data_IF_454738718863
#
_entry.id   IF_454738718863
#
_cell.length_a   1.000
_cell.length_b   1.000
_cell.length_c   1.000
_cell.angle_alpha   90.00
_cell.angle_beta   90.00
_cell.angle_gamma   90.00
#
_symmetry.space_group_name_H-M   'P 1'
#
loop_
_entity.id
_entity.type
_entity.pdbx_description
1 polymer ?
#
# COMPACT_ATOMS: atom_id res chain seq x y z
N UNK A 1 17.83 -19.42 -64.50
CA UNK A 1 18.66 -20.05 -63.15
C UNK A 1 18.26 -19.67 -61.82
N UNK A 2 18.00 -21.09 -60.98
CA UNK A 2 17.12 -21.06 -60.13
C UNK A 2 17.56 -19.63 -58.98
N UNK A 3 16.71 -19.49 -57.80
CA UNK A 3 16.31 -19.41 -56.69
C UNK A 3 14.74 -19.28 -55.86
N UNK A 4 14.21 -19.78 -55.88
CA UNK A 4 13.16 -19.67 -54.84
C UNK A 4 13.20 -20.41 -53.35
N UNK A 5 13.07 -18.58 -52.62
CA UNK A 5 13.16 -18.89 -50.98
C UNK A 5 11.67 -18.31 -50.68
N UNK A 6 10.72 -18.82 -50.26
CA UNK A 6 9.40 -18.41 -49.50
C UNK A 6 9.76 -17.94 -48.48
N UNK A 7 9.49 -16.83 -47.71
CA UNK A 7 9.34 -16.26 -47.34
C UNK A 7 7.66 -16.24 -46.55
N UNK A 8 7.30 -16.89 -45.57
CA UNK A 8 5.97 -16.64 -44.64
C UNK A 8 6.29 -15.82 -43.57
N UNK A 9 5.22 -15.38 -43.15
CA UNK A 9 4.89 -14.45 -42.16
C UNK A 9 4.86 -15.19 -41.11
N UNK A 10 5.57 -14.53 -40.01
CA UNK A 10 4.34 -14.48 -38.20
C UNK A 10 5.40 -13.69 -38.41
N UNK A 11 4.66 -12.65 -37.69
CA UNK A 11 4.63 -11.41 -36.45
C UNK A 11 4.61 -12.63 -34.72
N UNK A 12 5.74 -12.65 -34.20
CA UNK A 12 5.97 -13.43 -32.94
C UNK A 12 6.93 -12.37 -31.98
N UNK A 13 6.72 -11.20 -31.83
CA UNK A 13 7.56 -10.81 -30.48
C UNK A 13 7.52 -11.54 -29.45
N UNK A 14 8.17 -11.50 -28.56
CA UNK A 14 8.21 -12.42 -27.72
C UNK A 14 7.58 -11.63 -26.32
N UNK A 15 6.17 -11.76 -25.92
CA UNK A 15 6.07 -11.71 -24.75
C UNK A 15 6.49 -12.63 -24.20
N UNK A 16 6.96 -12.06 -22.76
CA UNK A 16 7.51 -12.96 -21.68
C UNK A 16 6.43 -13.64 -21.14
N UNK A 17 6.43 -14.84 -20.95
CA UNK A 17 5.60 -15.75 -19.77
C UNK A 17 5.57 -15.04 -18.84
N UNK A 18 4.44 -14.53 -18.20
CA UNK A 18 3.63 -14.11 -17.01
C UNK A 18 4.07 -15.58 -16.24
N UNK A 19 5.29 -15.66 -15.07
CA UNK A 19 5.53 -16.92 -14.77
C UNK A 19 4.10 -16.43 -13.20
N UNK A 20 3.74 -17.51 -12.89
CA UNK A 20 2.55 -17.86 -12.08
C UNK A 20 2.92 -18.37 -10.56
N UNK A 21 3.13 -17.48 -9.73
CA UNK A 21 3.84 -17.65 -8.84
C UNK A 21 2.46 -17.00 -7.89
N UNK A 22 1.71 -17.77 -7.68
CA UNK A 22 0.67 -17.50 -6.34
C UNK A 22 1.12 -16.62 -5.48
N UNK A 23 -0.11 -15.24 -4.57
CA UNK A 23 -0.17 -15.17 -3.58
C UNK A 23 -1.11 -13.82 -3.84
N UNK A 24 -0.57 -13.32 -4.55
CA UNK A 24 -2.09 -11.69 -5.27
C UNK A 24 -2.78 -12.55 -6.05
N UNK A 25 -4.01 -13.60 -5.58
CA UNK A 25 -5.05 -13.47 -7.07
C UNK A 25 -5.73 -12.41 -6.20
N UNK A 26 -5.78 -11.26 -7.86
CA UNK A 26 -6.67 -10.16 -7.93
C UNK A 26 -8.09 -10.89 -7.39
N UNK A 27 -8.01 -11.93 -7.17
CA UNK A 27 -10.34 -12.04 -7.40
C UNK A 27 -10.32 -12.34 -5.59
N UNK A 28 -9.00 -12.77 -4.58
CA UNK A 28 -9.03 -13.83 -3.57
C UNK A 28 -10.34 -12.82 -2.70
N UNK A 29 -10.25 -11.27 -2.57
CA UNK A 29 -11.55 -10.61 -1.77
C UNK A 29 -12.51 -10.00 -2.75
N UNK A 30 -12.71 -10.13 -4.00
CA UNK A 30 -13.68 -9.53 -4.78
C UNK A 30 -15.06 -10.39 -4.64
N UNK A 31 -15.51 -10.62 -3.64
CA UNK A 31 -16.64 -10.49 -4.22
C UNK A 31 -17.58 -10.25 -5.24
N UNK A 32 -17.85 -10.13 -6.38
CA UNK A 32 -18.53 -10.03 -7.32
C UNK A 32 -20.00 -9.82 -7.14
N UNK A 33 -20.68 -9.21 -6.05
CA UNK A 33 -21.73 -8.98 -5.54
C UNK A 33 -22.37 -10.13 -5.15
N UNK A 34 -22.15 -11.56 -4.93
CA UNK A 34 -22.30 -12.83 -5.10
C UNK A 34 -23.13 -13.15 -6.42
N UNK A 35 -22.87 -12.68 -7.45
CA UNK A 35 -23.63 -12.37 -8.98
C UNK A 35 -22.79 -12.79 -9.99
N UNK A 36 -21.61 -13.23 -9.67
CA UNK A 36 -20.03 -13.25 -10.58
C UNK A 36 -19.58 -14.07 -9.81
N UNK A 37 -18.84 -14.23 -11.10
CA UNK A 37 -16.76 -14.85 -10.12
C UNK A 37 -15.94 -13.30 -10.96
N UNK A 38 -15.05 -13.68 -10.00
CA UNK A 38 -13.58 -12.84 -10.39
C UNK A 38 -13.16 -13.67 -11.18
N UNK A 39 -11.91 -13.01 -12.16
CA UNK A 39 -11.19 -13.34 -12.97
C UNK A 39 -9.94 -12.52 -13.62
N UNK A 40 -9.01 -13.01 -13.69
CA UNK A 40 -7.75 -12.44 -13.68
C UNK A 40 -7.97 -12.03 -15.39
N UNK A 41 -7.62 -10.89 -16.20
CA UNK A 41 -7.35 -10.19 -17.51
C UNK A 41 -6.21 -9.12 -17.56
N UNK A 42 -5.23 -9.05 -18.00
CA UNK A 42 -3.73 -8.30 -18.49
C UNK A 42 -3.79 -8.21 -17.02
N UNK A 43 -3.97 -9.16 -16.04
CA UNK A 43 -3.12 -9.11 -14.19
C UNK A 43 -4.27 -8.16 -13.58
N UNK A 44 -4.91 -7.57 -14.05
CA UNK A 44 -6.48 -7.06 -13.43
C UNK A 44 -7.38 -7.79 -12.88
N UNK A 45 -7.98 -7.71 -11.60
CA UNK A 45 -9.08 -8.80 -11.23
C UNK A 45 -10.46 -8.22 -12.41
N UNK A 46 -10.99 -8.85 -12.58
CA UNK A 46 -12.79 -8.27 -13.43
C UNK A 46 -13.65 -9.21 -13.15
N UNK A 47 -14.80 -9.05 -12.99
CA UNK A 47 -16.05 -9.59 -11.99
C UNK A 47 -16.40 -10.22 -13.64
N UNK A 48 -16.59 -11.56 -13.76
CA UNK A 48 -17.17 -12.25 -14.96
C UNK A 48 -18.32 -12.61 -14.84
N UNK A 49 -19.97 -11.72 -15.06
CA UNK A 49 -21.11 -11.60 -14.45
C UNK A 49 -21.40 -13.31 -14.87
N UNK A 50 -22.60 -13.65 -14.17
CA UNK A 50 -23.80 -14.97 -14.27
C UNK A 50 -24.23 -13.86 -15.19
N UNK A 51 -25.22 -14.74 -16.03
CA UNK A 51 -26.60 -14.13 -17.01
C UNK A 51 -27.46 -13.38 -16.05
N UNK A 52 -27.38 -12.70 -16.89
CA UNK A 52 -28.40 -10.90 -16.34
C UNK A 52 -28.09 -10.43 -14.95
N UNK A 53 -26.51 -9.99 -15.28
CA UNK A 53 -25.09 -9.16 -14.26
C UNK A 53 -24.41 -8.90 -15.78
N UNK A 54 -24.17 -7.45 -15.67
CA UNK A 54 -22.55 -6.76 -16.25
C UNK A 54 -21.64 -6.13 -14.97
N UNK A 55 -20.65 -6.37 -15.74
CA UNK A 55 -19.27 -5.71 -14.70
C UNK A 55 -19.76 -4.31 -14.71
N UNK A 56 -19.63 -3.50 -13.82
CA UNK A 56 -19.34 -2.18 -13.52
C UNK A 56 -18.36 -2.32 -12.75
N UNK A 57 -17.22 -2.02 -12.98
CA UNK A 57 -16.20 -1.76 -12.29
C UNK A 57 -15.52 -3.51 -11.82
N UNK A 58 -15.79 -3.61 -10.37
CA UNK A 58 -15.42 -4.81 -9.84
C UNK A 58 -16.64 -5.81 -9.03
N UNK A 59 -18.00 -4.81 -9.37
CA UNK A 59 -19.10 -5.19 -8.78
C UNK A 59 -20.00 -6.08 -10.24
N UNK A 60 -20.64 -7.10 -9.65
CA UNK A 60 -21.77 -7.61 -11.02
C UNK A 60 -23.20 -6.68 -10.99
N UNK A 61 -23.33 -5.92 -11.35
CA UNK A 61 -24.60 -5.22 -11.06
C UNK A 61 -26.10 -5.53 -12.18
N UNK A 62 -27.09 -5.52 -11.65
CA UNK A 62 -27.81 -6.83 -12.79
C UNK A 62 -28.09 -5.80 -14.22
N UNK A 63 -28.14 -6.81 -14.81
CA UNK A 63 -28.54 -6.83 -15.98
C UNK A 63 -29.85 -6.32 -16.71
N UNK A 64 -30.60 -7.03 -15.44
CA UNK A 64 -32.30 -6.69 -14.81
C UNK A 64 -32.26 -5.08 -14.16
N UNK A 65 -32.31 -4.20 -15.31
CA UNK A 65 -32.37 -3.00 -14.36
C UNK A 65 -33.68 -2.76 -13.35
N UNK A 66 -32.98 -2.50 -11.78
CA UNK A 66 -33.09 -2.51 -10.49
C UNK A 66 -33.74 -1.63 -10.18
N UNK A 67 -34.57 -1.40 -10.25
CA UNK A 67 -35.39 0.32 -9.96
C UNK A 67 -34.95 -0.34 -8.28
N UNK A 68 -35.05 1.17 -7.53
CA UNK A 68 -34.99 1.28 -6.02
C UNK A 68 -33.47 0.51 -5.29
N UNK A 69 -32.25 0.43 -5.81
CA UNK A 69 -31.37 -0.33 -5.20
C UNK A 69 -30.36 0.51 -5.47
N UNK A 70 -30.10 1.99 -5.13
CA UNK A 70 -29.66 3.02 -4.90
C UNK A 70 -28.78 3.65 -6.08
N UNK A 71 -28.90 2.69 -7.42
CA UNK A 71 -27.97 3.24 -8.42
C UNK A 71 -28.68 3.32 -9.99
N UNK A 72 -28.62 4.10 -10.93
CA UNK A 72 -29.44 4.76 -11.66
C UNK A 72 -28.43 3.82 -13.10
N UNK A 73 -28.91 2.57 -13.40
CA UNK A 73 -28.82 1.60 -14.07
C UNK A 73 -28.70 2.35 -15.95
N UNK A 74 -28.11 1.62 -17.27
CA UNK A 74 -28.52 1.80 -17.92
C UNK A 74 -29.91 1.53 -18.43
N UNK A 75 -31.25 2.65 -18.44
CA UNK A 75 -32.57 2.41 -19.30
C UNK A 75 -33.40 2.59 -17.72
N UNK A 76 -32.22 3.49 -17.10
CA UNK A 76 -33.16 4.36 -15.84
C UNK A 76 -32.79 5.44 -15.86
N UNK A 77 -33.85 6.49 -15.32
CA UNK A 77 -33.76 7.57 -15.67
C UNK A 77 -33.20 8.22 -14.03
N UNK A 78 -33.58 8.01 -13.39
CA UNK A 78 -33.13 7.94 -11.54
C UNK A 78 -33.11 6.65 -10.59
N UNK A 79 -32.84 6.64 -9.71
CA UNK A 79 -32.92 5.74 -8.27
C UNK A 79 -32.64 6.23 -7.23
N UNK A 80 -33.44 6.02 -6.64
CA UNK A 80 -33.49 6.49 -5.03
C UNK A 80 -33.49 5.78 -3.66
N UNK A 81 -32.94 4.68 -4.17
CA UNK A 81 -32.38 3.80 -3.00
C UNK A 81 -33.92 2.88 -2.23
N UNK A 82 -35.06 3.01 -2.89
CA UNK A 82 -36.35 2.38 -2.81
C UNK A 82 -37.58 2.14 -4.19
N UNK A 83 -38.57 1.34 -4.00
CA UNK A 83 -39.33 1.60 -5.28
C UNK A 83 -41.02 2.55 -4.38
N UNK A 84 -40.82 3.44 -3.38
CA UNK A 84 -41.80 4.08 -2.81
C UNK A 84 -42.31 5.10 -4.11
N UNK A 85 -43.29 4.59 -5.27
CA UNK A 85 -44.00 5.62 -6.10
C UNK A 85 -44.28 7.13 -5.56
N UNK A 86 -43.73 8.35 -6.42
CA UNK A 86 -43.80 9.44 -6.25
C UNK A 86 -43.42 10.29 -4.99
N UNK A 87 -42.50 9.74 -4.71
CA UNK A 87 -41.19 10.67 -3.83
C UNK A 87 -40.27 11.12 -5.02
N UNK A 88 -40.27 11.31 -6.64
CA UNK A 88 -39.29 11.93 -7.47
C UNK A 88 -38.66 11.02 -8.19
N UNK A 89 -38.54 9.26 -7.86
CA UNK A 89 -38.07 8.80 -8.46
C UNK A 89 -39.43 7.14 -8.37
N UNK A 90 -39.83 6.76 -9.55
CA UNK A 90 -41.13 5.95 -9.65
C UNK A 90 -40.67 4.74 -9.33
N UNK A 91 -41.26 3.69 -9.49
CA UNK A 91 -41.06 1.85 -9.24
C UNK A 91 -40.84 1.50 -10.47
N UNK A 92 -40.33 2.26 -11.20
CA UNK A 92 -39.72 2.19 -13.02
C UNK A 92 -38.82 2.90 -12.88
N UNK A 93 -37.94 2.98 -12.06
CA UNK A 93 -37.12 4.27 -12.52
C UNK A 93 -36.93 5.02 -13.35
N UNK A 94 -38.23 5.96 -13.09
CA UNK A 94 -38.24 6.82 -14.46
C UNK A 94 -38.58 8.23 -13.26
N UNK A 95 -38.23 9.32 -13.60
CA UNK A 95 -38.34 10.33 -13.11
C UNK A 95 -40.26 10.90 -13.07
N UNK A 96 -40.47 11.17 -11.58
CA UNK A 96 -41.59 11.72 -11.44
C UNK A 96 -41.45 12.92 -10.99
N UNK A 97 -42.83 13.95 -10.79
CA UNK A 97 -42.93 14.82 -9.28
C UNK A 97 -43.93 14.12 -8.92
N UNK A 98 -43.55 14.88 -7.42
CA UNK A 98 -44.35 14.76 -6.33
C UNK A 98 -45.29 15.81 -5.85
N UNK A 99 -45.57 16.94 -6.00
CA UNK A 99 -46.31 17.91 -6.48
C UNK A 99 -46.44 19.00 -7.98
N UNK A 100 -47.48 20.20 -7.97
CA UNK A 100 -47.42 20.37 -8.88
C UNK A 100 -46.88 21.47 -8.89
N UNK A 101 -45.92 22.37 -7.85
CA UNK A 101 -45.24 23.33 -7.53
C UNK A 101 -43.72 23.25 -8.09
N UNK A 102 -43.57 21.23 -8.68
CA UNK A 102 -42.18 21.44 -9.34
C UNK A 102 -42.16 20.69 -10.67
N UNK A 103 -43.31 20.80 -11.44
CA UNK A 103 -43.76 20.90 -12.50
C UNK A 103 -43.47 22.43 -13.15
N UNK A 104 -43.64 23.43 -12.37
CA UNK A 104 -43.32 24.78 -12.92
C UNK A 104 -42.50 25.45 -14.28
N UNK A 105 -42.92 25.27 -15.42
CA UNK A 105 -42.21 25.41 -16.53
C UNK A 105 -41.67 27.12 -16.46
N UNK A 106 -42.37 27.83 -15.89
CA UNK A 106 -41.82 29.40 -16.08
C UNK A 106 -43.28 29.99 -16.85
N UNK A 107 -43.74 28.89 -17.50
CA UNK A 107 -45.01 29.46 -18.41
C UNK A 107 -46.11 29.82 -17.79
N UNK A 108 -46.61 31.18 -17.93
CA UNK A 108 -47.57 31.62 -17.34
C UNK A 108 -49.05 31.07 -17.90
N UNK A 109 -49.06 30.67 -19.09
CA UNK A 109 -49.81 30.18 -20.05
C UNK A 109 -49.80 28.78 -20.04
N UNK A 110 -49.44 27.93 -18.88
CA UNK A 110 -49.30 26.30 -19.14
C UNK A 110 -49.96 26.46 -17.39
N UNK A 111 -50.69 25.78 -17.65
CA UNK A 111 -51.58 24.85 -16.61
C UNK A 111 -50.32 23.70 -15.73
N UNK A 112 -49.85 23.88 -14.61
CA UNK A 112 -48.46 22.89 -14.32
C UNK A 112 -49.13 21.98 -13.68
N UNK A 113 -49.39 20.78 -14.04
CA UNK A 113 -50.04 19.95 -12.87
C UNK A 113 -49.26 18.42 -12.97
N UNK A 114 -49.08 18.08 -11.52
CA UNK A 114 -48.40 16.70 -11.54
C UNK A 114 -49.49 15.64 -11.73
N UNK A 115 -49.98 15.27 -13.01
CA UNK A 115 -50.78 14.49 -12.92
C UNK A 115 -50.81 12.75 -13.19
N UNK A 116 -51.43 12.02 -12.98
CA UNK A 116 -51.15 10.63 -12.65
C UNK A 116 -50.74 10.23 -14.02
N UNK A 117 -49.91 9.55 -14.19
CA UNK A 117 -49.50 8.97 -15.71
C UNK A 117 -49.60 6.88 -15.70
N UNK A 118 -49.24 6.90 -16.48
CA UNK A 118 -49.58 5.28 -16.32
C UNK A 118 -47.67 4.88 -16.10
N UNK A 119 -47.08 5.29 -16.03
CA UNK A 119 -45.69 4.78 -15.00
C UNK A 119 -45.17 5.91 -13.78
N UNK A 120 -46.24 5.92 -13.08
CA UNK A 120 -46.20 7.37 -12.05
C UNK A 120 -46.85 8.44 -12.19
N UNK A 121 -46.20 9.66 -11.87
CA UNK A 121 -46.52 10.89 -11.99
C UNK A 121 -45.82 11.40 -12.85
N UNK A 122 -46.27 12.98 -13.79
CA UNK A 122 -45.62 13.49 -14.60
C UNK A 122 -45.82 14.92 -15.14
N UNK A 123 -44.70 15.94 -15.46
CA UNK A 123 -45.38 17.09 -15.03
C UNK A 123 -46.18 17.18 -16.62
N UNK A 124 -47.28 17.50 -16.22
CA UNK A 124 -48.14 18.10 -17.79
C UNK A 124 -48.45 19.30 -17.31
N UNK A 125 -47.84 20.04 -18.85
CA UNK A 125 -47.98 21.62 -19.12
C UNK A 125 -48.78 22.05 -20.06
N UNK A 126 -50.48 22.03 -19.79
CA UNK A 126 -51.18 22.15 -20.66
C UNK A 126 -51.93 23.86 -21.10
N UNK A 127 -51.31 23.67 -22.10
CA UNK A 127 -51.76 25.28 -22.76
C UNK A 127 -53.31 25.63 -22.53
N UNK A 128 -53.45 26.61 -21.27
CA UNK A 128 -54.75 26.95 -21.11
C UNK A 128 -55.55 28.60 -21.69
N UNK A 129 -56.64 29.28 -22.33
CA UNK A 129 -56.78 29.89 -22.65
C UNK A 129 -57.30 30.97 -21.10
N UNK A 130 -56.74 32.01 -21.06
CA UNK A 130 -57.54 32.89 -20.15
C UNK A 130 -57.07 33.20 -18.75
N UNK A 131 -56.32 31.77 -18.83
CA UNK A 131 -54.86 32.25 -17.52
C UNK A 131 -54.44 33.80 -17.50
N UNK A 132 -54.33 34.22 -16.47
CA UNK A 132 -54.07 35.63 -16.36
C UNK A 132 -52.14 35.55 -16.67
N UNK A 133 -51.55 36.66 -17.57
CA UNK A 133 -50.33 36.47 -17.94
C UNK A 133 -49.93 37.92 -18.08
N UNK A 134 -48.61 38.22 -18.18
CA UNK A 134 -48.21 39.70 -18.67
C UNK A 134 -47.12 39.58 -19.94
N UNK A 135 -47.73 40.18 -20.90
CA UNK A 135 -46.96 39.90 -21.91
C UNK A 135 -45.49 41.10 -22.21
N UNK A 136 -45.19 42.11 -21.07
CA UNK A 136 -44.67 42.84 -20.61
C UNK A 136 -45.23 44.58 -21.36
N UNK A 137 -46.24 44.05 -22.22
CA UNK A 137 -46.75 45.60 -22.99
C UNK A 137 -47.75 45.77 -21.77
N UNK A 138 -47.60 47.06 -21.30
CA UNK A 138 -48.47 47.63 -19.90
C UNK A 138 -49.83 48.27 -20.36
N UNK A 139 -49.62 48.77 -21.85
CA UNK A 139 -50.59 49.30 -22.89
C UNK A 139 -51.60 48.05 -22.94
N UNK A 140 -51.89 46.80 -23.05
CA UNK A 140 -52.87 46.37 -23.14
C UNK A 140 -52.79 45.28 -22.14
N UNK A 141 -53.95 45.46 -21.64
CA UNK A 141 -54.64 44.86 -20.09
C UNK A 141 -56.27 44.91 -19.79
N UNK A 142 -56.49 43.57 -19.14
CA UNK A 142 -55.89 42.66 -18.69
C UNK A 142 -54.95 41.81 -19.95
N UNK A 143 -54.02 41.08 -19.63
CA UNK A 143 -53.11 40.32 -20.78
C UNK A 143 -53.90 38.84 -20.34
N UNK A 144 -54.32 37.87 -21.34
CA UNK A 144 -54.48 36.45 -21.13
C UNK A 144 -53.95 35.46 -22.36
N UNK A 145 -53.65 34.51 -21.50
CA UNK A 145 -53.15 33.32 -22.69
C UNK A 145 -54.20 33.38 -23.48
N UNK A 146 -54.03 32.82 -25.10
CA UNK A 146 -54.65 32.63 -26.05
C UNK A 146 -54.17 31.07 -26.73
N UNK A 147 -54.79 30.29 -26.74
CA UNK A 147 -54.15 28.83 -27.87
C UNK A 147 -53.81 29.49 -29.61
N UNK A 148 -52.53 29.04 -29.76
CA UNK A 148 -52.50 29.14 -31.23
C UNK A 148 -53.31 27.82 -32.21
N UNK A 149 -53.04 28.11 -33.11
CA UNK A 149 -53.03 27.03 -34.09
C UNK A 149 -51.91 25.83 -34.13
N UNK A 150 -52.46 24.84 -33.31
CA UNK A 150 -51.50 24.05 -32.88
C UNK A 150 -51.38 23.74 -31.58
N UNK A 151 -52.07 24.24 -30.69
CA UNK A 151 -52.42 23.81 -28.69
C UNK A 151 -51.43 24.21 -28.15
N UNK A 152 -50.44 25.07 -28.16
CA UNK A 152 -49.72 25.77 -27.57
C UNK A 152 -50.48 27.26 -26.68
N UNK A 153 -50.08 27.76 -26.03
CA UNK A 153 -50.55 29.07 -25.54
C UNK A 153 -49.36 30.24 -25.61
N UNK A 154 -50.12 31.07 -25.84
CA UNK A 154 -48.83 32.22 -25.88
C UNK A 154 -49.45 33.48 -25.00
N UNK A 155 -48.69 34.06 -24.38
CA UNK A 155 -49.26 35.68 -23.80
C UNK A 155 -49.65 36.64 -24.62
N UNK A 156 -50.60 36.90 -24.48
CA UNK A 156 -51.56 37.98 -25.80
C UNK A 156 -52.03 38.94 -25.00
N UNK A 157 -51.41 39.96 -25.38
CA UNK A 157 -51.79 41.33 -25.35
C UNK A 157 -53.10 41.53 -24.98
N UNK A 158 -53.85 42.00 -24.09
CA UNK A 158 -55.47 42.66 -23.94
C UNK A 158 -55.08 43.78 -24.71
N UNK A 159 -57.17 44.39 -24.92
CA UNK A 159 -57.21 45.35 -25.60
C UNK A 159 -56.57 46.60 -24.93
N UNK A 160 -55.75 47.42 -26.56
CA UNK A 160 -55.06 48.35 -26.11
C UNK A 160 -55.73 49.97 -25.68
N UNK A 161 -54.96 50.23 -24.95
CA UNK A 161 -55.50 51.57 -24.05
C UNK A 161 -54.90 52.62 -24.07
N UNK A 162 -53.76 52.38 -24.88
CA UNK A 162 -52.62 53.44 -24.55
C UNK A 162 -53.01 53.73 -26.18
N UNK A 163 -53.63 54.64 -26.74
CA UNK A 163 -53.38 55.47 -27.91
C UNK A 163 -52.27 56.45 -27.55
N UNK A 164 -51.74 56.92 -28.95
CA UNK A 164 -50.68 58.14 -28.94
C UNK A 164 -50.77 58.48 -30.24
N UNK A 165 -50.02 59.54 -30.19
CA UNK A 165 -49.39 60.65 -31.20
C UNK A 165 -48.62 60.76 -31.82
N UNK A 166 -47.34 61.14 -30.16
CA UNK A 166 -46.18 60.77 -30.50
C UNK A 166 -45.30 60.45 -29.39
N UNK A 167 -44.05 59.67 -29.28
CA UNK A 167 -43.34 58.81 -28.25
C UNK A 167 -43.23 59.47 -26.70
N UNK A 168 -43.75 60.43 -26.61
CA UNK A 168 -44.03 61.06 -25.19
C UNK A 168 -45.06 60.83 -24.39
N UNK A 169 -46.09 60.54 -24.94
CA UNK A 169 -47.29 60.04 -24.40
C UNK A 169 -47.22 58.25 -24.39
N UNK A 170 -46.44 57.88 -24.80
CA UNK A 170 -45.85 56.45 -24.33
C UNK A 170 -45.07 56.34 -23.03
N UNK A 171 -44.23 57.26 -22.78
CA UNK A 171 -43.75 57.43 -21.77
C UNK A 171 -44.15 57.46 -20.05
N UNK A 172 -45.43 57.58 -20.05
CA UNK A 172 -46.51 57.42 -19.29
C UNK A 172 -46.71 55.74 -18.55
N UNK A 173 -46.59 55.29 -19.59
CA UNK A 173 -46.99 53.61 -19.01
C UNK A 173 -45.46 52.52 -19.46
N UNK A 174 -44.68 53.35 -19.49
CA UNK A 174 -43.53 52.79 -19.63
C UNK A 174 -43.16 52.19 -17.80
N UNK A 175 -42.96 50.58 -17.97
CA UNK A 175 -42.58 50.07 -16.73
C UNK A 175 -41.12 50.24 -15.96
N UNK A 176 -40.17 50.58 -16.27
CA UNK A 176 -38.64 51.18 -16.37
C UNK A 176 -37.89 49.38 -16.50
N UNK A 177 -38.37 48.53 -17.06
CA UNK A 177 -37.66 47.62 -17.31
C UNK A 177 -36.57 47.86 -19.08
N UNK A 178 -35.88 48.39 -18.92
CA UNK A 178 -34.99 48.94 -20.26
C UNK A 178 -34.70 47.56 -20.95
N UNK A 179 -34.93 46.51 -20.58
CA UNK A 179 -34.69 45.35 -20.78
C UNK A 179 -35.20 44.61 -22.10
N UNK A 180 -36.92 45.08 -22.10
CA UNK A 180 -37.83 44.62 -22.56
C UNK A 180 -38.10 45.42 -23.60
N UNK A 181 -37.11 46.69 -23.86
CA UNK A 181 -37.35 47.90 -24.75
C UNK A 181 -38.30 48.91 -24.28
N UNK A 182 -38.09 49.89 -24.92
CA UNK A 182 -39.01 50.96 -24.88
C UNK A 182 -39.92 51.17 -25.46
N UNK A 183 -41.33 51.68 -25.46
CA UNK A 183 -42.46 52.01 -25.75
C UNK A 183 -42.41 53.04 -26.75
N UNK A 184 -42.59 53.12 -28.27
CA UNK A 184 -42.82 53.71 -28.76
C UNK A 184 -43.85 53.81 -29.54
N UNK A 185 -44.05 55.31 -30.31
CA UNK A 185 -45.72 55.51 -31.01
C UNK A 185 -45.64 54.80 -32.26
N UNK A 186 -46.04 53.36 -32.29
CA UNK A 186 -45.83 52.91 -33.62
C UNK A 186 -47.41 52.94 -34.43
N UNK A 187 -47.61 53.50 -35.61
CA UNK A 187 -49.12 53.09 -35.86
C UNK A 187 -50.42 53.79 -34.84
N UNK A 188 -49.90 54.50 -34.21
CA UNK A 188 -50.93 55.50 -33.02
C UNK A 188 -50.97 54.60 -31.65
N UNK A 189 -50.15 53.06 -31.49
CA UNK A 189 -50.20 52.85 -30.45
C UNK A 189 -48.88 52.70 -30.16
N UNK A 190 -49.43 52.42 -28.77
CA UNK A 190 -47.86 52.34 -27.86
C UNK A 190 -47.52 50.87 -27.46
N UNK A 191 -46.23 50.95 -28.46
CA UNK A 191 -45.53 49.24 -28.98
C UNK A 191 -44.02 49.17 -28.16
N UNK A 192 -43.49 48.54 -28.22
CA UNK A 192 -42.15 48.30 -27.98
C UNK A 192 -40.96 48.87 -28.98
N UNK A 193 -40.09 49.61 -28.76
CA UNK A 193 -39.26 49.41 -30.25
C UNK A 193 -38.66 47.85 -30.35
N UNK A 194 -38.46 47.19 -31.20
CA UNK A 194 -37.58 46.05 -31.54
C UNK A 194 -36.10 46.63 -31.58
N UNK A 195 -36.01 47.83 -31.49
CA UNK A 195 -34.43 48.37 -31.83
C UNK A 195 -33.76 48.52 -30.06
N UNK A 196 -34.75 48.48 -29.17
CA UNK A 196 -34.33 48.77 -27.79
C UNK A 196 -34.69 47.71 -27.11
N UNK A 197 -34.94 46.98 -26.82
CA UNK A 197 -34.86 45.54 -26.33
C UNK A 197 -33.35 44.69 -26.20
N UNK A 198 -33.00 44.95 -25.18
CA UNK A 198 -31.72 44.35 -24.49
C UNK A 198 -31.47 43.02 -24.47
N UNK A 199 -30.80 42.74 -25.98
CA UNK A 199 -30.05 40.92 -26.05
C UNK A 199 -28.71 40.82 -24.84
N UNK A 200 -28.38 40.48 -24.31
CA UNK A 200 -27.35 39.29 -23.70
C UNK A 200 -26.50 38.58 -24.36
N UNK A 201 -25.57 38.73 -24.90
CA UNK A 201 -24.44 37.69 -25.31
C UNK A 201 -24.35 36.65 -24.12
N UNK A 202 -24.88 34.96 -24.70
CA UNK A 202 -24.77 33.86 -24.10
C UNK A 202 -23.35 33.50 -24.08
N UNK A 203 -22.35 33.59 -24.56
CA UNK A 203 -20.74 33.00 -24.84
C UNK A 203 -20.04 33.47 -23.82
N UNK A 204 -21.02 34.38 -22.84
CA UNK A 204 -19.77 34.11 -21.53
C UNK A 204 -20.34 33.66 -20.47
N UNK A 205 -21.42 32.57 -20.38
CA UNK A 205 -22.31 32.06 -19.29
C UNK A 205 -21.31 30.88 -19.15
N UNK A 206 -21.58 30.37 -17.82
CA UNK A 206 -20.99 29.26 -17.01
C UNK A 206 -21.98 28.66 -16.24
N UNK A 207 -21.46 27.22 -15.73
CA UNK A 207 -22.10 26.61 -14.96
C UNK A 207 -23.13 27.52 -13.38
N UNK A 208 -22.38 28.44 -13.54
CA UNK A 208 -22.92 29.51 -11.83
C UNK A 208 -22.62 30.68 -12.43
N UNK A 209 -22.76 31.50 -13.50
CA UNK A 209 -22.95 32.73 -13.73
C UNK A 209 -23.69 32.67 -15.14
N UNK A 210 -24.56 33.47 -15.18
CA UNK A 210 -24.94 33.99 -16.82
C UNK A 210 -25.32 35.78 -17.05
N UNK A 211 -24.88 35.34 -18.10
CA UNK A 211 -25.21 37.19 -18.26
C UNK A 211 -26.50 37.61 -18.56
N UNK A 212 -26.99 38.40 -17.75
CA UNK A 212 -28.53 38.79 -17.74
C UNK A 212 -28.51 40.30 -17.53
N UNK A 213 -29.47 40.83 -18.41
CA UNK A 213 -29.69 42.46 -18.31
C UNK A 213 -30.39 42.91 -16.68
N UNK A 214 -30.05 44.30 -16.61
CA UNK A 214 -30.38 44.80 -15.39
C UNK A 214 -31.62 45.73 -15.76
N UNK A 215 -32.63 45.62 -15.19
CA UNK A 215 -33.66 46.83 -15.99
C UNK A 215 -33.78 47.90 -15.55
N UNK A 216 -33.22 48.65 -14.43
CA UNK A 216 -33.02 49.91 -14.63
C UNK A 216 -32.12 50.47 -15.10
N UNK A 217 -31.39 49.81 -15.72
CA UNK A 217 -29.78 50.66 -16.73
C UNK A 217 -29.53 49.82 -18.29
N UNK A 218 -30.66 48.66 -18.83
CA UNK A 218 -30.69 48.46 -19.54
C UNK A 218 -29.04 47.28 -20.04
N UNK A 219 -28.40 47.58 -18.79
CA UNK A 219 -26.70 46.79 -19.39
C UNK A 219 -26.88 45.17 -19.22
N UNK A 220 -26.27 44.48 -20.04
CA UNK A 220 -25.63 43.08 -19.49
C UNK A 220 -24.59 43.41 -18.55
N UNK A 221 -24.50 42.01 -17.76
CA UNK A 221 -23.75 41.62 -16.49
C UNK A 221 -23.66 40.35 -16.30
N UNK A 222 -22.64 39.88 -15.84
CA UNK A 222 -22.31 38.23 -15.05
C UNK A 222 -23.06 38.70 -13.67
N UNK A 223 -24.65 37.93 -13.57
CA UNK A 223 -24.48 37.65 -12.02
C UNK A 223 -24.61 36.43 -11.78
N UNK A 224 -24.40 35.99 -10.63
CA UNK A 224 -23.90 34.23 -9.62
C UNK A 224 -25.68 33.97 -9.65
N UNK A 225 -25.41 32.79 -9.85
CA UNK A 225 -26.61 32.03 -9.54
C UNK A 225 -26.37 31.69 -8.23
N UNK A 226 -26.93 31.06 -7.34
CA UNK A 226 -27.64 30.93 -6.23
C UNK A 226 -26.01 29.57 -5.62
N UNK A 227 -25.75 29.92 -4.68
CA UNK A 227 -24.87 29.45 -3.93
C UNK A 227 -25.82 27.73 -3.73
N UNK A 228 -24.47 26.58 -3.88
CA UNK A 228 -24.93 25.81 -3.78
C UNK A 228 -26.09 24.66 -4.77
N UNK A 229 -26.07 25.67 -5.84
CA UNK A 229 -26.04 24.73 -7.37
C UNK A 229 -25.33 23.93 -7.53
N UNK A 230 -25.65 22.65 -7.96
CA UNK A 230 -24.45 21.52 -8.44
C UNK A 230 -24.02 22.33 -9.77
N UNK A 231 -22.86 21.84 -10.11
CA UNK A 231 -22.00 22.42 -11.21
C UNK A 231 -20.82 21.10 -11.77
N UNK A 232 -19.98 21.61 -12.65
CA UNK A 232 -19.02 20.62 -12.50
C UNK A 232 -17.60 21.78 -12.96
N UNK A 233 -16.60 21.33 -12.14
CA UNK A 233 -15.71 23.02 -12.21
C UNK A 233 -14.43 22.09 -13.39
N UNK A 234 -14.31 20.63 -13.82
CA UNK A 234 -13.95 20.01 -14.50
C UNK A 234 -12.58 19.51 -13.86
N UNK A 235 -12.54 19.28 -12.71
CA UNK A 235 -11.35 18.96 -11.86
C UNK A 235 -12.17 17.73 -11.13
N UNK A 236 -11.27 16.12 -11.88
CA UNK A 236 -11.86 14.88 -11.78
C UNK A 236 -11.52 14.53 -10.39
N UNK A 237 -10.41 15.49 -9.33
CA UNK A 237 -10.18 14.93 -8.01
C UNK A 237 -11.22 15.48 -7.16
N UNK A 238 -12.32 16.17 -7.44
CA UNK A 238 -13.35 16.49 -6.54
C UNK A 238 -14.66 16.00 -6.61
N UNK A 239 -15.40 15.37 -5.51
CA UNK A 239 -16.37 13.88 -5.59
C UNK A 239 -17.48 15.68 -5.81
N UNK A 240 -17.99 16.44 -5.12
CA UNK A 240 -19.11 17.55 -4.79
C UNK A 240 -18.53 18.80 -5.13
N UNK A 241 -19.19 19.54 -6.79
CA UNK A 241 -18.84 20.60 -6.87
C UNK A 241 -19.70 21.58 -6.76
N UNK A 242 -19.77 22.35 -6.52
CA UNK A 242 -21.09 24.02 -5.92
C UNK A 242 -20.54 24.99 -6.47
N UNK A 243 -21.45 25.76 -6.88
CA UNK A 243 -21.73 27.26 -7.38
C UNK A 243 -21.32 27.76 -6.04
N UNK A 244 -20.48 29.13 -5.76
CA UNK A 244 -19.85 29.83 -4.66
C UNK A 244 -19.88 30.89 -5.62
N UNK A 245 -20.29 32.03 -5.47
CA UNK A 245 -20.29 33.50 -5.87
C UNK A 245 -20.27 33.72 -7.04
N UNK A 246 -20.82 32.74 -8.09
CA UNK A 246 -20.40 32.94 -9.51
C UNK A 246 -19.39 31.93 -10.13
N UNK A 247 -18.56 31.06 -9.04
CA UNK A 247 -17.52 30.48 -9.41
C UNK A 247 -18.02 28.70 -9.27
N UNK A 248 -17.76 28.20 -10.17
CA UNK A 248 -17.89 26.66 -9.96
C UNK A 248 -16.72 26.07 -8.85
N UNK A 249 -16.66 25.42 -8.05
CA UNK A 249 -15.50 25.19 -7.22
C UNK A 249 -15.95 23.66 -6.67
N UNK A 250 -14.88 22.44 -6.86
CA UNK A 250 -15.59 21.15 -6.30
C UNK A 250 -14.74 21.14 -4.81
N UNK A 251 -14.88 20.02 -3.91
CA UNK A 251 -14.99 19.77 -2.67
C UNK A 251 -14.87 18.37 -2.57
N UNK A 252 -14.08 17.29 -1.50
CA UNK A 252 -13.99 16.53 -1.29
C UNK A 252 -12.72 15.89 -2.13
N UNK A 253 -12.14 14.89 -1.37
CA UNK A 253 -11.49 14.05 -1.88
C UNK A 253 -11.84 12.61 -2.64
N UNK A 254 -11.24 12.24 -3.98
CA UNK A 254 -11.94 11.07 -4.38
C UNK A 254 -11.24 9.83 -4.24
N UNK A 255 -9.91 9.88 -3.67
CA UNK A 255 -8.73 9.00 -3.22
C UNK A 255 -9.67 8.66 -1.69
N UNK A 256 -10.20 7.41 -1.77
CA UNK A 256 -10.36 6.58 -0.38
C UNK A 256 -9.26 6.33 0.65
N UNK A 257 -8.13 6.56 0.07
CA UNK A 257 -7.05 5.97 1.27
C UNK A 257 -6.23 7.54 1.46
N UNK A 258 -5.90 7.66 2.75
CA UNK A 258 -4.85 8.85 2.89
C UNK A 258 -3.81 9.12 2.43
N UNK A 259 -3.27 8.03 2.37
CA UNK A 259 -1.80 7.47 1.41
C UNK A 259 -2.13 7.94 -0.10
N UNK A 260 -3.08 8.16 -0.72
CA UNK A 260 -2.74 8.26 -2.20
C UNK A 260 -3.08 10.05 -2.56
N UNK A 261 -2.93 9.85 -3.55
CA UNK A 261 -2.57 11.43 -3.90
C UNK A 261 -3.30 11.26 -4.97
N UNK A 262 -4.49 12.20 -5.94
CA UNK A 262 -5.00 12.27 -6.58
C UNK A 262 -3.87 13.19 -7.98
N UNK A 263 -4.34 12.36 -9.44
CA UNK A 263 -3.51 12.89 -10.09
C UNK A 263 -4.44 12.92 -11.23
N UNK A 264 -4.77 14.32 -11.45
CA UNK A 264 -6.49 14.74 -12.48
C UNK A 264 -5.45 14.57 -13.87
N UNK A 265 -4.35 14.79 -14.09
CA UNK A 265 -3.83 14.44 -15.34
C UNK A 265 -3.89 13.05 -15.91
N UNK A 266 -3.99 12.05 -14.72
CA UNK A 266 -4.13 10.54 -15.09
C UNK A 266 -5.29 9.95 -15.14
N UNK A 267 -6.10 10.61 -14.10
CA UNK A 267 -7.72 10.58 -13.87
C UNK A 267 -7.32 9.35 -13.20
N UNK A 268 -6.75 9.77 -11.66
CA UNK A 268 -6.38 8.40 -10.93
C UNK A 268 -6.22 8.42 -9.79
N UNK A 269 -6.00 7.90 -8.65
CA UNK A 269 -5.52 7.60 -7.20
C UNK A 269 -4.23 6.90 -7.27
N UNK A 270 -2.91 7.94 -7.16
CA UNK A 270 -1.63 7.32 -7.15
C UNK A 270 -1.61 7.10 -5.79
N UNK A 271 -0.23 6.26 -5.41
CA UNK A 271 0.09 6.21 -4.14
C UNK A 271 1.40 7.34 -3.61
N UNK A 272 1.24 7.64 -2.78
CA UNK A 272 2.27 9.19 -2.15
C UNK A 272 3.48 8.55 -1.87
N UNK A 273 4.27 9.33 -2.13
CA UNK A 273 5.70 8.64 -1.90
C UNK A 273 6.24 8.51 -0.12
N UNK A 274 6.50 7.43 0.01
CA UNK A 274 7.10 6.55 1.40
C UNK A 274 5.85 6.02 1.66
N UNK A 275 4.98 5.46 1.20
CA UNK A 275 4.05 4.82 1.54
C UNK A 275 3.64 3.29 0.52
N UNK A 276 3.44 2.45 1.11
CA UNK A 276 2.67 1.25 0.43
C UNK A 276 1.46 0.76 0.69
N UNK A 277 0.37 0.53 -0.43
CA UNK A 277 -0.94 -0.12 0.31
C UNK A 277 -0.87 -1.55 0.24
N UNK A 278 -1.25 -1.94 1.38
CA UNK A 278 -0.75 -3.43 1.63
C UNK A 278 -2.13 -4.01 2.15
N UNK A 279 -2.97 -4.81 1.48
CA UNK A 279 -4.08 -5.18 2.45
C UNK A 279 -5.20 -4.16 2.14
N UNK A 280 -5.30 -3.11 1.26
CA UNK A 280 -6.13 -2.02 1.37
C UNK A 280 -5.77 -0.88 2.79
N UNK A 281 -4.46 -1.12 3.39
CA UNK A 281 -4.36 -0.54 3.97
C UNK A 281 -2.82 0.44 4.04
N UNK A 282 -2.86 1.83 4.73
CA UNK A 282 -1.61 2.81 4.16
C UNK A 282 -0.58 2.03 5.27
N UNK A 283 0.70 2.03 4.58
CA UNK A 283 1.63 1.28 5.13
C UNK A 283 2.95 1.92 5.34
N UNK A 284 3.86 2.75 6.21
CA UNK A 284 4.76 3.64 5.52
C UNK A 284 6.02 3.06 5.50
N UNK A 285 6.90 3.79 4.34
CA UNK A 285 7.75 2.96 3.87
C UNK A 285 9.33 2.33 4.93
N UNK A 286 9.66 1.05 5.32
CA UNK A 286 10.34 0.57 5.96
C UNK A 286 9.25 -0.09 7.15
N UNK A 287 8.34 -0.23 7.55
CA UNK A 287 7.67 -0.81 7.83
C UNK A 287 7.55 -2.75 7.36
N UNK A 288 8.32 -2.94 8.61
CA UNK A 288 8.69 -4.67 8.14
C UNK A 288 6.97 -5.68 7.69
N UNK A 289 7.07 -6.86 7.43
CA UNK A 289 5.85 -7.42 6.96
C UNK A 289 5.53 -8.29 8.45
N UNK A 290 4.54 -8.49 8.81
CA UNK A 290 4.35 -9.23 9.76
C UNK A 290 4.48 -10.84 9.77
N UNK A 291 4.35 -11.34 8.31
CA UNK A 291 4.54 -13.03 8.19
C UNK A 291 6.17 -13.67 7.28
N UNK A 292 6.83 -11.84 7.32
CA UNK A 292 7.87 -12.55 6.89
C UNK A 292 9.12 -11.68 7.01
N UNK A 293 10.03 -11.33 7.94
CA UNK A 293 10.73 -10.78 8.47
C UNK A 293 12.00 -9.92 7.10
N UNK A 294 12.36 -10.78 6.13
CA UNK A 294 12.70 -10.07 5.05
C UNK A 294 11.87 -9.74 4.28
N UNK A 295 10.86 -9.10 4.37
CA UNK A 295 9.74 -8.47 3.81
C UNK A 295 9.14 -6.98 4.75
N UNK A 296 9.08 -6.23 3.92
CA UNK A 296 8.92 -4.86 4.29
C UNK A 296 8.11 -3.68 3.29
N UNK A 297 7.36 -2.65 3.47
CA UNK A 297 7.16 -1.64 2.84
C UNK A 297 8.25 -0.56 2.08
N UNK A 298 8.52 -1.27 0.86
CA UNK A 298 9.35 -0.21 0.01
C UNK A 298 8.94 -0.24 -1.43
N UNK A 299 8.24 1.46 -1.67
CA UNK A 299 7.25 1.81 -2.60
C UNK A 299 8.09 1.65 -4.11
N UNK A 300 9.64 1.64 -3.94
CA UNK A 300 9.64 1.97 -5.27
C UNK A 300 10.65 1.02 -5.98
N UNK A 301 10.07 -0.57 -5.33
CA UNK A 301 10.25 -1.52 -5.57
C UNK A 301 8.73 -2.46 -5.65
N UNK A 302 7.74 -2.39 -4.61
CA UNK A 302 6.12 -2.73 -5.15
C UNK A 302 5.49 -1.38 -4.03
N UNK A 303 4.80 -0.66 -4.57
CA UNK A 303 3.30 0.17 -3.93
C UNK A 303 2.45 -0.59 -3.24
N UNK A 304 2.25 -2.03 -3.43
CA UNK A 304 0.99 -2.36 -3.27
C UNK A 304 1.25 -3.84 -2.44
N UNK A 305 2.02 -4.00 -2.29
CA UNK A 305 2.37 -5.64 -1.59
C UNK A 305 4.34 -5.01 -0.85
N UNK A 306 4.38 -5.89 0.12
CA UNK A 306 5.42 -6.56 0.46
C UNK A 306 6.41 -6.74 -0.44
N UNK A 307 7.50 -5.76 -0.23
CA UNK A 307 9.04 -6.14 -0.85
C UNK A 307 9.94 -6.85 -0.12
N UNK A 308 10.92 -7.44 -1.24
CA UNK A 308 12.24 -7.90 -0.51
C UNK A 308 12.66 -6.96 -0.07
N UNK A 309 13.10 -7.12 1.24
CA UNK A 309 14.58 -5.95 2.11
C UNK A 309 16.13 -6.43 1.35
N UNK A 310 16.55 -5.20 1.09
CA UNK A 310 17.98 -4.81 1.01
C UNK A 310 18.79 -6.66 1.67
N UNK A 311 19.50 -7.28 0.66
CA UNK A 311 20.40 -8.16 1.45
C UNK A 311 21.13 -7.93 2.66
N UNK A 312 21.59 -8.45 3.66
CA UNK A 312 22.17 -8.06 4.65
C UNK A 312 21.38 -7.14 5.89
N UNK A 313 20.26 -7.47 5.14
CA UNK A 313 19.19 -6.42 6.26
C UNK A 313 19.14 -7.86 7.80
N UNK A 314 18.84 -7.13 8.95
CA UNK A 314 18.94 -8.60 9.84
C UNK A 314 17.66 -8.87 9.94
N UNK A 315 17.53 -10.08 9.68
CA UNK A 315 15.74 -10.92 10.17
C UNK A 315 16.15 -12.18 11.53
N UNK A 316 15.12 -13.21 11.60
CA UNK A 316 14.88 -13.94 12.66
C UNK A 316 14.65 -14.83 11.99
N UNK A 317 14.48 -15.81 11.68
CA UNK A 317 13.33 -17.33 10.98
C UNK A 317 13.14 -17.88 12.40
N UNK A 318 13.44 -17.32 13.07
CA UNK A 318 13.09 -18.64 14.82
C UNK A 318 13.54 -20.06 14.72
N UNK A 319 14.98 -19.91 13.97
CA UNK A 319 15.75 -20.96 14.08
C UNK A 319 16.57 -20.56 15.07
N UNK A 320 16.68 -20.22 16.17
CA UNK A 320 18.30 -20.56 17.05
C UNK A 320 19.16 -21.86 16.77
N UNK A 321 20.35 -21.52 16.76
CA UNK A 321 21.56 -22.21 16.43
C UNK A 321 22.61 -22.31 14.42
N UNK A 322 21.72 -21.40 13.85
CA UNK A 322 21.93 -20.79 12.55
C UNK A 322 22.62 -19.54 12.49
N UNK A 323 22.34 -18.45 13.02
CA UNK A 323 23.50 -17.72 13.40
C UNK A 323 22.25 -16.21 14.21
N UNK A 324 23.16 -15.19 13.02
CA UNK A 324 22.62 -13.96 12.87
C UNK A 324 22.25 -13.90 11.74
N UNK A 325 21.20 -13.61 11.61
CA UNK A 325 20.59 -14.27 10.31
C UNK A 325 20.02 -12.72 9.46
N UNK A 326 20.51 -13.09 7.91
CA UNK A 326 20.55 -12.04 7.24
C UNK A 326 19.55 -12.25 5.93
N UNK A 327 18.82 -11.00 5.26
CA UNK A 327 18.03 -11.41 4.03
C UNK A 327 18.99 -11.15 2.85
N UNK A 328 18.49 -12.34 2.60
CA UNK A 328 19.74 -12.66 0.70
C UNK A 328 19.28 -11.41 -0.43
N UNK A 329 18.65 -10.85 0.23
CA UNK A 329 17.80 -9.50 -0.90
C UNK A 329 16.53 -10.09 -1.76
N UNK A 330 16.30 -11.34 -2.02
CA UNK A 330 15.64 -12.10 -2.52
C UNK A 330 14.33 -12.35 -1.81
N UNK A 331 14.04 -11.64 -0.24
CA UNK A 331 13.22 -12.15 0.51
C UNK A 331 12.87 -13.12 1.69
N UNK A 332 14.41 -14.09 1.48
CA UNK A 332 14.41 -15.14 2.49
C UNK A 332 15.54 -14.54 3.23
N UNK A 333 15.10 -14.82 4.54
CA UNK A 333 16.29 -15.24 5.77
C UNK A 333 17.20 -15.78 5.49
N UNK A 334 18.14 -16.07 5.77
CA UNK A 334 19.37 -16.85 5.38
C UNK A 334 20.08 -16.75 6.87
N UNK A 335 20.71 -17.84 6.74
CA UNK A 335 21.30 -18.72 8.28
C UNK A 335 22.53 -18.16 8.06
N UNK A 336 22.89 -17.33 9.71
CA UNK A 336 24.34 -16.82 9.67
C UNK A 336 25.02 -17.93 10.17
N UNK A 337 26.29 -16.90 10.85
CA UNK A 337 27.12 -17.97 11.49
C UNK A 337 26.69 -18.21 13.02
N UNK A 338 26.48 -19.40 13.09
CA UNK A 338 26.11 -20.32 14.10
C UNK A 338 26.60 -18.96 15.94
N UNK A 339 26.01 -18.86 16.98
CA UNK A 339 26.33 -18.42 17.72
C UNK A 339 27.15 -18.98 18.98
N UNK A 340 27.33 -20.27 19.04
CA UNK A 340 27.98 -20.84 19.67
C UNK A 340 29.12 -21.35 19.12
N UNK A 341 30.39 -21.42 19.89
CA UNK A 341 31.64 -21.24 19.64
C UNK A 341 32.06 -22.31 18.80
N UNK A 342 32.60 -22.97 17.80
CA UNK A 342 33.36 -24.03 17.12
C UNK A 342 34.86 -24.31 18.18
N UNK A 343 35.10 -24.00 18.68
CA UNK A 343 36.47 -24.27 19.42
C UNK A 343 36.31 -24.59 21.10
N UNK A 344 36.10 -25.52 21.53
CA UNK A 344 36.55 -25.61 23.10
C UNK A 344 35.62 -27.32 23.75
N UNK A 345 34.28 -26.74 24.51
CA UNK A 345 33.65 -27.80 25.15
C UNK A 345 31.92 -27.65 24.54
N UNK A 346 31.83 -27.96 22.87
CA UNK A 346 30.51 -27.55 22.73
C UNK A 346 30.14 -28.62 21.85
N UNK A 347 29.16 -29.14 22.32
CA UNK A 347 28.51 -30.35 21.58
C UNK A 347 27.52 -30.26 20.32
N UNK A 348 26.59 -29.55 20.51
CA UNK A 348 25.94 -28.58 19.72
C UNK A 348 25.22 -27.85 20.44
N UNK A 349 23.84 -27.68 19.66
CA UNK A 349 23.05 -26.70 20.06
C UNK A 349 21.81 -26.94 20.16
N UNK A 350 20.50 -26.89 20.94
CA UNK A 350 19.53 -26.92 21.58
C UNK A 350 18.96 -25.83 21.26
N UNK A 351 18.12 -25.96 19.87
CA UNK A 351 17.02 -24.92 19.27
C UNK A 351 15.98 -24.73 19.94
N UNK A 352 15.39 -25.90 20.85
CA UNK A 352 14.19 -26.17 21.18
C UNK A 352 14.35 -24.93 22.69
N UNK A 353 15.84 -24.63 23.03
CA UNK A 353 16.06 -23.77 24.45
C UNK A 353 16.55 -22.69 24.42
N UNK A 354 17.11 -22.53 23.06
CA UNK A 354 18.12 -21.19 22.42
C UNK A 354 19.10 -21.37 23.49
N UNK A 355 19.94 -22.72 23.50
CA UNK A 355 21.27 -22.35 24.34
C UNK A 355 22.10 -23.47 23.20
N UNK A 356 23.49 -22.86 23.79
CA UNK A 356 24.27 -23.94 23.64
C UNK A 356 24.83 -25.23 23.90
N UNK A 357 24.53 -26.41 23.86
CA UNK A 357 24.95 -28.08 24.81
C UNK A 357 26.64 -28.05 24.76
N UNK A 358 26.40 -27.88 26.02
CA UNK A 358 28.24 -28.57 26.85
C UNK A 358 28.37 -29.89 26.36
N UNK A 359 29.40 -30.23 25.75
CA UNK A 359 30.08 -31.45 25.34
C UNK A 359 30.35 -32.00 26.71
N UNK A 360 30.01 -33.28 26.34
CA UNK A 360 30.06 -34.62 27.18
C UNK A 360 31.77 -34.03 28.34
N UNK A 361 31.67 -35.14 29.70
CA UNK A 361 33.24 -35.54 30.13
C UNK A 361 33.95 -36.06 29.90
N UNK A 362 33.81 -36.65 28.88
CA UNK A 362 34.60 -37.51 28.09
C UNK A 362 35.56 -37.02 27.12
N UNK A 363 34.73 -35.45 26.80
CA UNK A 363 35.51 -34.84 25.16
C UNK A 363 36.65 -34.46 25.57
N UNK A 364 37.65 -34.49 25.18
CA UNK A 364 38.73 -34.28 25.04
C UNK A 364 39.03 -32.62 24.36
N UNK A 365 39.47 -31.52 24.63
CA UNK A 365 39.05 -30.08 24.32
C UNK A 365 40.64 -29.53 24.37
N UNK A 366 42.02 -30.27 24.87
CA UNK A 366 43.48 -30.04 25.01
C UNK A 366 43.81 -30.86 24.94
N UNK A 367 44.74 -31.39 23.82
CA UNK A 367 45.74 -32.66 23.99
C UNK A 367 46.73 -32.27 24.67
N UNK A 368 47.21 -33.37 25.08
CA UNK A 368 48.78 -33.46 25.70
C UNK A 368 49.92 -32.81 25.09
N UNK A 369 50.36 -32.01 25.43
CA UNK A 369 51.98 -31.45 25.01
C UNK A 369 53.16 -32.19 25.56
N UNK A 370 53.14 -33.14 26.66
CA UNK A 370 53.96 -33.76 27.20
C UNK A 370 53.91 -34.51 28.36
N UNK A 371 55.13 -35.42 29.04
CA UNK A 371 54.62 -36.68 30.08
C UNK A 371 54.22 -36.17 31.06
N UNK A 372 54.44 -34.23 31.13
CA UNK A 372 54.00 -33.98 32.54
C UNK A 372 52.59 -32.94 32.22
N UNK A 373 52.15 -33.12 31.00
CA UNK A 373 50.45 -32.19 30.64
C UNK A 373 49.66 -33.66 30.01
N UNK A 374 48.74 -33.56 31.51
CA UNK A 374 47.62 -34.06 31.12
C UNK A 374 46.76 -33.68 30.18
N UNK A 375 46.04 -34.10 29.01
CA UNK A 375 44.53 -33.54 28.42
C UNK A 375 43.80 -33.57 29.03
N UNK A 376 43.15 -32.30 28.84
CA UNK A 376 41.96 -31.27 29.61
C UNK A 376 40.99 -32.14 28.67
N UNK A 377 39.68 -32.83 29.14
CA UNK A 377 38.78 -32.93 29.41
C UNK A 377 37.27 -31.79 29.41
N UNK A 378 36.24 -31.64 29.11
CA UNK A 378 35.45 -30.86 29.18
C UNK A 378 34.66 -31.60 30.62
N UNK A 379 33.66 -30.64 31.42
CA UNK A 379 33.26 -30.75 32.73
C UNK A 379 31.66 -31.46 32.60
N UNK A 380 30.98 -31.48 30.49
CA UNK A 380 29.83 -31.43 30.43
C UNK A 380 28.86 -30.74 31.04
N UNK A 381 29.45 -29.14 31.29
CA UNK A 381 28.53 -27.98 31.60
C UNK A 381 29.00 -26.95 31.11
N UNK A 382 30.64 -26.31 31.15
CA UNK A 382 31.04 -25.61 30.60
C UNK A 382 30.95 -25.72 29.11
N UNK A 383 31.18 -24.47 28.75
CA UNK A 383 31.12 -24.51 27.22
C UNK A 383 32.52 -23.99 26.33
N UNK A 384 33.57 -23.22 27.48
CA UNK A 384 34.92 -23.31 27.68
C UNK A 384 35.67 -24.25 28.28
N UNK A 385 37.14 -24.89 27.54
CA UNK A 385 38.14 -25.78 28.21
C UNK A 385 38.52 -25.12 29.38
N UNK A 386 38.54 -26.25 30.03
CA UNK A 386 38.93 -26.67 31.71
C UNK A 386 40.56 -25.01 31.01
N UNK A 387 41.08 -24.72 32.38
CA UNK A 387 42.64 -24.52 32.27
C UNK A 387 43.28 -25.22 32.02
N UNK A 388 44.83 -24.97 31.01
CA UNK A 388 45.80 -25.80 31.43
C UNK A 388 46.53 -26.13 32.49
N UNK A 389 46.12 -27.63 32.71
CA UNK A 389 46.59 -28.24 34.12
C UNK A 389 48.14 -29.07 33.99
N UNK A 390 49.14 -28.98 34.56
CA UNK A 390 50.32 -29.03 34.94
C UNK A 390 50.24 -30.71 35.93
N UNK A 391 50.43 -31.77 35.46
CA UNK A 391 50.86 -32.86 36.75
C UNK A 391 51.98 -32.28 37.79
N UNK A 392 51.35 -32.90 38.85
CA UNK A 392 51.62 -32.43 40.38
C UNK A 392 53.52 -32.69 39.97
N UNK A 393 54.03 -32.24 41.20
CA UNK A 393 55.67 -32.23 41.46
C UNK A 393 55.83 -33.81 42.20
N UNK A 394 54.74 -34.51 42.47
CA UNK A 394 55.12 -36.30 42.79
C UNK A 394 54.90 -36.97 42.09
N UNK A 395 54.62 -36.55 40.65
CA UNK A 395 53.99 -36.84 39.34
C UNK A 395 55.55 -37.45 38.84
N UNK A 396 55.98 -39.00 38.89
CA UNK A 396 56.69 -39.26 38.10
C UNK A 396 56.71 -39.56 36.83
N UNK A 397 57.68 -38.87 35.68
CA UNK A 397 57.39 -38.66 34.54
C UNK A 397 58.65 -39.15 33.59
N UNK A 398 59.87 -39.33 34.46
CA UNK A 398 60.93 -40.78 34.12
C UNK A 398 61.20 -41.23 35.19
N UNK A 399 60.83 -42.83 34.95
CA UNK A 399 61.36 -43.54 35.88
C UNK A 399 63.09 -43.98 35.85
N UNK A 400 63.54 -44.13 37.32
CA UNK A 400 65.23 -44.23 36.81
C UNK A 400 65.73 -45.58 36.49
N UNK A 401 66.83 -45.37 35.30
CA UNK A 401 67.26 -46.45 35.03
C UNK A 401 67.54 -47.24 35.79
N UNK A 402 67.70 -48.72 35.33
CA UNK A 402 68.19 -49.47 36.28
C UNK A 402 69.88 -49.29 35.88
N UNK A 403 70.84 -49.69 37.16
CA UNK A 403 72.02 -49.04 37.31
C UNK A 403 72.61 -48.52 38.81
N UNK A 404 71.78 -48.01 39.45
CA UNK A 404 71.84 -47.34 40.81
C UNK A 404 72.45 -46.40 40.89
N UNK A 405 72.57 -45.77 39.79
CA UNK A 405 73.31 -44.02 39.57
C UNK A 405 71.97 -43.04 38.83
N UNK A 406 71.23 -43.57 38.54
CA UNK A 406 70.10 -42.90 38.12
C UNK A 406 68.83 -42.36 39.37
N UNK A 407 68.33 -41.44 38.98
CA UNK A 407 66.87 -40.81 39.75
C UNK A 407 65.69 -40.98 39.08
N UNK A 408 64.99 -40.74 39.40
CA UNK A 408 63.02 -40.38 38.85
C UNK A 408 63.45 -39.04 38.84
N UNK A 409 62.67 -38.65 37.68
CA UNK A 409 62.64 -37.12 37.47
C UNK A 409 61.02 -36.91 37.72
N UNK A 410 60.24 -35.73 38.30
CA UNK A 410 59.31 -35.29 38.48
C UNK A 410 59.03 -34.29 37.96
N UNK A 411 57.20 -34.35 37.51
CA UNK A 411 57.18 -33.15 37.07
C UNK A 411 57.54 -31.43 37.96
N UNK A 412 57.38 -30.72 37.16
CA UNK A 412 57.50 -29.33 38.16
C UNK A 412 56.28 -28.65 38.88
N UNK A 413 55.40 -29.23 38.35
CA UNK A 413 53.57 -28.88 38.37
C UNK A 413 53.22 -27.44 37.84
N UNK A 414 54.28 -27.00 36.81
CA UNK A 414 53.91 -25.87 36.02
C UNK A 414 54.97 -25.69 34.60
N UNK A 415 55.15 -27.07 34.52
CA UNK A 415 55.99 -27.02 32.87
C UNK A 415 55.22 -28.70 32.23
N UNK A 416 54.98 -28.71 30.90
CA UNK A 416 54.63 -29.73 30.26
C UNK A 416 55.69 -30.86 30.24
N UNK A 417 56.81 -29.83 30.05
CA UNK A 417 57.88 -31.00 29.50
C UNK A 417 58.52 -31.78 30.94
N UNK A 418 58.72 -32.97 30.90
CA UNK A 418 59.72 -33.61 32.32
C UNK A 418 60.46 -32.89 32.40
N UNK A 419 61.59 -33.08 33.59
CA UNK A 419 63.47 -32.36 33.43
C UNK A 419 63.88 -33.14 33.14
N UNK A 420 65.31 -31.81 32.35
CA UNK A 420 65.92 -33.40 32.17
C UNK A 420 66.88 -34.18 33.24
N UNK A 421 66.97 -35.49 32.33
CA UNK A 421 67.61 -36.66 33.18
C UNK A 421 68.83 -36.07 34.17
N UNK A 422 68.28 -36.63 35.17
CA UNK A 422 69.44 -36.29 36.36
C UNK A 422 69.79 -37.47 36.76
N UNK A 423 71.23 -37.48 37.17
CA UNK A 423 72.23 -38.35 37.66
C UNK A 423 72.31 -38.40 39.41
N UNK A 424 72.53 -39.31 40.27
CA UNK A 424 73.18 -39.82 41.39
C UNK A 424 74.66 -38.36 41.15
N UNK A 425 74.81 -37.39 42.44
CA UNK A 425 75.96 -37.13 42.25
C UNK A 425 77.77 -38.13 42.76
N UNK A 426 78.53 -37.24 42.17
CA UNK A 426 79.53 -38.05 42.07
C UNK A 426 80.18 -38.61 43.69
N UNK A 427 79.35 -38.36 44.38
CA UNK A 427 79.67 -38.83 46.40
C UNK A 427 78.86 -39.90 46.37
N UNK A 428 77.70 -40.04 45.58
CA UNK A 428 76.52 -41.51 45.66
C UNK A 428 77.55 -42.34 45.42
N UNK A 429 77.49 -43.25 46.70
CA UNK A 429 78.04 -44.62 46.42
C UNK A 429 77.15 -45.37 45.86
N UNK A 430 76.94 -45.99 45.02
CA UNK A 430 76.07 -47.31 44.49
C UNK A 430 76.56 -48.47 44.57
N UNK A 431 77.96 -48.68 44.69
CA UNK A 431 78.25 -49.90 45.17
C UNK A 431 79.35 -49.99 46.50
N UNK A 432 79.00 -50.63 47.79
CA UNK A 432 80.10 -50.61 48.76
C UNK A 432 81.31 -51.77 48.15
N UNK A 433 82.41 -51.06 49.02
CA UNK A 433 83.52 -52.03 49.12
C UNK A 433 83.90 -53.18 49.57
N UNK A 434 83.82 -54.29 49.04
CA UNK A 434 84.21 -55.46 49.65
C UNK A 434 84.29 -55.46 50.77
N UNK A 435 84.27 -56.18 51.88
CA UNK A 435 85.48 -56.49 53.26
C UNK A 435 86.60 -57.45 52.94
N UNK A 436 87.56 -56.87 53.76
CA UNK A 436 88.86 -56.50 53.40
C UNK A 436 90.05 -56.16 52.69
N UNK A 437 89.46 -54.81 52.60
CA UNK A 437 90.47 -53.46 52.61
C UNK A 437 91.16 -53.68 51.31
N UNK A 438 90.79 -54.51 50.14
CA UNK A 438 91.60 -54.32 48.72
C UNK A 438 90.29 -53.74 47.63
N UNK A 439 89.15 -53.75 48.48
CA UNK A 439 88.37 -53.23 47.51
C UNK A 439 87.78 -51.75 48.14
N UNK A 440 87.55 -50.92 46.60
CA UNK A 440 87.06 -49.56 47.06
C UNK A 440 85.70 -49.07 46.28
N UNK A 441 84.97 -48.22 47.19
CA UNK A 441 83.54 -47.88 46.84
C UNK A 441 83.48 -47.42 45.54
N UNK A 442 82.36 -47.69 45.06
CA UNK A 442 82.56 -47.05 43.28
C UNK A 442 81.65 -46.20 43.45
N UNK A 443 81.85 -44.76 43.62
CA UNK A 443 80.55 -43.63 43.14
C UNK A 443 80.05 -43.39 42.02
N UNK A 444 78.98 -43.01 41.77
CA UNK A 444 78.43 -42.40 40.61
C UNK A 444 79.48 -41.10 39.59
N UNK A 445 78.92 -40.82 38.54
CA UNK A 445 79.58 -40.15 37.65
C UNK A 445 79.35 -38.62 37.56
N UNK A 446 77.80 -38.73 37.98
CA UNK A 446 77.09 -37.47 38.34
C UNK A 446 76.53 -37.39 36.59
N UNK A 447 76.94 -38.49 35.94
CA UNK A 447 76.70 -38.14 34.51
C UNK A 447 75.89 -39.47 33.72
N UNK A 448 75.98 -40.49 34.44
CA UNK A 448 75.64 -42.12 34.27
C UNK A 448 74.62 -42.63 35.30
N UNK A 449 73.70 -43.44 34.29
CA UNK A 449 72.51 -43.88 34.65
C UNK A 449 73.43 -45.39 35.54
N UNK A 450 74.52 -45.94 35.00
CA UNK A 450 75.34 -46.56 35.25
C UNK A 450 75.92 -46.91 36.64
N UNK A 451 76.04 -47.37 37.76
CA UNK A 451 77.37 -47.30 38.20
C UNK A 451 78.48 -47.89 37.68
N UNK A 452 80.14 -46.93 37.97
CA UNK A 452 81.11 -47.72 37.17
C UNK A 452 81.01 -48.84 37.66
N UNK A 453 82.22 -49.52 36.59
CA UNK A 453 82.93 -51.01 36.92
C UNK A 453 83.68 -51.13 38.30
N UNK A 454 83.90 -52.22 39.12
CA UNK A 454 84.58 -52.59 39.69
C UNK A 454 85.83 -51.90 39.81
N UNK A 455 86.59 -51.90 40.66
CA UNK A 455 87.86 -50.63 41.00
C UNK A 455 88.09 -51.20 42.07
N UNK A 456 90.05 -51.84 42.38
CA UNK A 456 90.64 -52.10 43.29
C UNK A 456 91.40 -51.41 43.75
N UNK A 457 92.03 -50.99 44.85
CA UNK A 457 93.31 -50.88 45.45
C UNK A 457 94.44 -50.34 44.72
N UNK A 458 95.26 -49.65 44.02
CA UNK A 458 96.55 -49.82 43.87
C UNK A 458 97.33 -50.54 44.78
N UNK A 459 98.60 -51.32 43.79
CA UNK A 459 99.48 -52.35 44.96
C UNK A 459 100.28 -51.68 45.86
N UNK A 460 99.72 -50.08 46.31
CA UNK A 460 101.32 -49.33 47.28
C UNK A 460 100.01 -48.61 48.17
N UNK A 461 99.11 -49.29 48.92
CA UNK A 461 98.81 -48.94 50.28
C UNK A 461 98.22 -49.93 50.97
#
# INVERSE_FOLDING_TARGET
MRLRIAALGLLGTLAAGCDSTSGDDPCRYIDCSSRGYCHVVDGAPRCECIAGFHAVGLTCVSDAPGCGDGWADPGEECDDGNTVSGDGCESSCRFSCHADAECDDEDPCTADVCEAATAGRRCAHTASAGLPCDDGNPCTEPDACTLDPGGSAHCAGGPNHCTCETAAECAVFEDGDLCNGTLDCIERVCAVDPATVVVCDPGTDTACAHNRCDPASGTCRMRAEADGLPCDDGDWCTLTDTCSAGVCAGSGARCPLPCQTCNGTTLACEVAAGFCIIDGTCVAEGTPSPANPCQGCHPAANAYGWSALPAESACEDGVWCNGHETCDGAGTCVPGTPPCPVAGCVAGCDEAGDRCVPASSATECRASTGPCDPAERCDGSSLTCPPDAFRPSTYECRAAAPGGCDVPEYCTGTSAACPPDAFRPSTYECRAAAPGGCDVPENCTGTSAVCPSDVFRPPSY
#
